data_IF_710989408727
#
_entry.id   IF_710989408727
#
_cell.length_a   1.000
_cell.length_b   1.000
_cell.length_c   1.000
_cell.angle_alpha   90.00
_cell.angle_beta   90.00
_cell.angle_gamma   90.00
#
_symmetry.space_group_name_H-M   'P 1'
#
loop_
_entity.id
_entity.type
_entity.pdbx_description
1 polymer ?
#
# COMPACT_ATOMS: atom_id res chain seq x y z
N UNK A 1 -21.60 11.01 -7.98
CA UNK A 1 -20.60 10.59 -7.94
C UNK A 1 -19.28 11.29 -7.56
N UNK A 2 -18.81 11.01 -6.37
CA UNK A 2 -17.08 11.92 -6.46
C UNK A 2 -16.42 10.56 -6.02
N UNK A 3 -15.25 10.03 -6.63
CA UNK A 3 -14.24 9.04 -6.26
C UNK A 3 -12.62 10.19 -5.98
N UNK A 4 -12.57 10.46 -4.88
CA UNK A 4 -11.02 11.04 -5.14
C UNK A 4 -9.81 10.85 -5.87
N UNK A 5 -10.32 9.20 -5.54
CA UNK A 5 -8.72 8.41 -6.03
C UNK A 5 -8.62 8.72 -7.51
N UNK A 6 -10.10 8.72 -8.33
CA UNK A 6 -9.96 8.78 -9.81
C UNK A 6 -9.60 9.83 -10.50
N UNK A 7 -9.78 11.18 -9.27
CA UNK A 7 -9.71 11.85 -10.00
C UNK A 7 -8.65 12.55 -9.87
N UNK A 8 -7.39 12.58 -8.71
CA UNK A 8 -6.11 12.30 -8.34
C UNK A 8 -5.25 11.70 -9.36
N UNK A 9 -5.95 10.47 -10.18
CA UNK A 9 -5.13 9.48 -10.84
C UNK A 9 -5.26 9.70 -12.01
N UNK A 10 -6.16 10.75 -12.67
CA UNK A 10 -6.54 10.52 -13.94
C UNK A 10 -5.56 11.09 -14.96
N UNK A 11 -4.72 11.61 -14.48
CA UNK A 11 -3.48 12.15 -15.82
C UNK A 11 -2.39 10.86 -15.84
N UNK A 12 -2.36 10.45 -14.45
CA UNK A 12 -1.32 8.62 -14.51
C UNK A 12 -2.02 7.72 -15.58
N UNK A 13 -2.96 7.78 -15.05
CA UNK A 13 -3.55 6.75 -15.64
C UNK A 13 -4.07 6.77 -17.33
N UNK A 14 -3.83 8.24 -18.40
CA UNK A 14 -4.16 8.53 -19.31
C UNK A 14 -2.53 7.94 -19.63
N UNK A 15 -1.47 7.84 -19.21
CA UNK A 15 -0.29 8.25 -19.61
C UNK A 15 0.35 6.57 -20.00
N UNK A 16 -0.49 5.26 -19.24
CA UNK A 16 -0.02 4.14 -19.11
C UNK A 16 -0.83 3.53 -19.62
N UNK A 17 -2.22 4.01 -20.30
CA UNK A 17 -3.16 3.68 -20.80
C UNK A 17 -3.13 2.25 -22.10
N UNK A 18 -1.46 2.85 -22.56
CA UNK A 18 -1.43 1.68 -23.76
C UNK A 18 -0.07 0.96 -23.32
N UNK A 19 0.16 1.20 -22.69
CA UNK A 19 1.58 0.41 -21.84
C UNK A 19 1.34 -1.03 -21.64
N UNK A 20 2.04 -1.83 -21.87
CA UNK A 20 2.11 -3.26 -21.65
C UNK A 20 2.47 -3.39 -19.73
N UNK A 21 2.23 -4.29 -19.12
CA UNK A 21 2.35 -4.52 -17.52
C UNK A 21 3.70 -4.98 -16.91
N UNK A 22 4.40 -5.75 -18.24
CA UNK A 22 5.24 -6.85 -17.74
C UNK A 22 6.36 -6.36 -19.02
N UNK A 23 6.60 -5.12 -19.41
CA UNK A 23 7.94 -4.70 -20.16
C UNK A 23 8.44 -4.12 -18.97
N UNK A 24 10.10 -4.58 -19.00
CA UNK A 24 10.96 -4.47 -18.49
C UNK A 24 11.38 -2.64 -18.29
N UNK A 25 12.09 -1.90 -16.96
CA UNK A 25 11.76 -0.96 -16.89
C UNK A 25 12.73 -0.44 -15.73
N UNK A 26 13.90 0.53 -16.32
CA UNK A 26 14.33 0.99 -14.80
C UNK A 26 13.75 1.87 -13.89
N UNK A 27 13.27 1.77 -12.66
CA UNK A 27 12.59 2.57 -12.02
C UNK A 27 13.71 3.44 -10.69
N UNK A 28 13.79 4.70 -10.71
CA UNK A 28 14.02 5.51 -9.52
C UNK A 28 13.62 6.20 -8.69
N UNK A 29 13.59 6.09 -7.64
CA UNK A 29 12.83 7.06 -6.85
C UNK A 29 13.69 7.67 -5.48
N UNK A 30 13.66 9.57 -5.98
CA UNK A 30 14.32 9.59 -5.36
C UNK A 30 12.98 10.47 -4.40
N UNK A 31 13.72 10.44 -3.05
CA UNK A 31 13.35 11.25 -1.65
C UNK A 31 14.55 12.20 -1.07
N UNK A 32 13.64 12.88 -0.06
CA UNK A 32 14.74 13.79 0.65
C UNK A 32 16.37 12.66 1.13
N UNK A 33 16.08 11.76 1.63
CA UNK A 33 16.99 10.98 2.73
C UNK A 33 18.07 10.06 1.30
N UNK A 34 17.27 9.73 0.46
CA UNK A 34 17.89 8.35 -0.24
C UNK A 34 17.47 8.20 -1.90
N UNK A 35 18.16 8.14 -2.48
CA UNK A 35 17.69 7.53 -3.85
C UNK A 35 17.81 5.81 -3.84
N UNK A 36 16.92 5.41 -4.55
CA UNK A 36 16.52 3.76 -4.31
C UNK A 36 16.07 3.35 -6.29
N UNK A 37 17.21 2.38 -6.53
CA UNK A 37 16.85 2.25 -8.14
C UNK A 37 16.67 0.81 -8.07
N UNK A 38 15.96 0.19 -9.06
CA UNK A 38 15.43 -0.93 -9.52
C UNK A 38 15.25 -1.97 -10.89
N UNK A 39 16.30 -2.35 -11.93
CA UNK A 39 14.91 -3.00 -13.07
C UNK A 39 14.21 -3.82 -12.26
N UNK A 40 12.98 -3.63 -12.85
CA UNK A 40 11.99 -4.22 -12.61
C UNK A 40 10.72 -4.45 -13.76
N UNK A 41 9.46 -4.59 -13.76
CA UNK A 41 8.43 -4.51 -14.84
C UNK A 41 7.72 -3.44 -14.51
N UNK A 42 6.92 -2.79 -15.73
CA UNK A 42 6.36 -1.77 -15.65
C UNK A 42 5.15 -1.84 -13.96
N UNK A 43 4.59 -2.72 -14.14
CA UNK A 43 3.52 -2.47 -12.98
C UNK A 43 4.13 -2.79 -11.28
N UNK A 44 5.17 -3.16 -11.65
CA UNK A 44 5.82 -3.29 -10.15
C UNK A 44 6.24 -2.44 -9.91
N UNK A 45 6.58 -1.20 -11.05
CA UNK A 45 7.39 0.14 -10.75
C UNK A 45 6.50 0.94 -10.27
N UNK A 46 5.03 0.92 -11.15
CA UNK A 46 3.79 1.68 -10.87
C UNK A 46 2.97 1.49 -10.11
N UNK A 47 3.08 0.10 -9.67
CA UNK A 47 2.09 -0.13 -8.49
C UNK A 47 2.51 0.91 -7.12
N UNK A 48 3.75 0.99 -6.66
CA UNK A 48 3.89 2.21 -5.39
C UNK A 48 3.57 3.77 -5.71
N UNK A 49 3.78 4.03 -7.10
CA UNK A 49 3.02 5.08 -7.10
C UNK A 49 1.69 5.30 -7.37
N UNK A 50 1.08 4.27 -7.52
CA UNK A 50 -0.35 4.21 -7.77
C UNK A 50 -1.08 4.14 -5.91
N UNK A 51 -0.19 3.68 -5.52
CA UNK A 51 -0.59 3.26 -3.50
C UNK A 51 -0.56 4.67 -3.26
N UNK A 52 0.86 5.17 -3.29
CA UNK A 52 1.07 6.91 -3.00
C UNK A 52 -0.21 7.69 -3.31
N UNK A 53 -0.41 8.04 -4.81
CA UNK A 53 -1.63 8.96 -5.47
C UNK A 53 -3.02 8.54 -4.37
N UNK A 54 -3.17 7.23 -4.46
CA UNK A 54 -5.05 6.73 -4.04
C UNK A 54 -4.76 7.36 -2.45
N UNK A 55 -3.72 6.82 -1.70
CA UNK A 55 -3.39 7.51 -0.37
C UNK A 55 -3.55 8.88 0.07
N UNK A 56 -3.37 9.74 -1.04
CA UNK A 56 -2.89 10.85 -0.87
C UNK A 56 -3.97 11.36 -1.27
N UNK A 57 -5.05 10.88 -2.67
CA UNK A 57 -6.03 11.68 -2.70
C UNK A 57 -7.33 12.67 -2.04
N UNK A 58 -7.39 11.99 -0.42
CA UNK A 58 -7.97 12.63 0.30
C UNK A 58 -9.48 11.52 0.66
N UNK A 59 -9.60 9.94 -0.24
CA UNK A 59 -10.03 9.06 -0.02
C UNK A 59 -9.75 8.97 1.50
N UNK A 60 -10.95 8.87 1.85
CA UNK A 60 -11.00 8.83 3.74
C UNK A 60 -11.17 6.87 4.04
N UNK A 61 -11.16 5.79 2.94
CA UNK A 61 -10.95 4.74 3.60
C UNK A 61 -9.38 4.48 3.77
N UNK A 62 -8.61 5.26 2.57
CA UNK A 62 -7.09 5.37 2.18
C UNK A 62 -6.29 6.13 3.56
N UNK A 63 -6.75 7.15 4.02
CA UNK A 63 -6.65 7.81 4.86
C UNK A 63 -5.51 6.73 5.81
N UNK A 64 -5.75 6.19 6.95
CA UNK A 64 -5.42 5.30 7.66
C UNK A 64 -4.32 4.46 6.82
N UNK A 65 -3.78 4.77 5.68
CA UNK A 65 -2.25 4.49 5.08
C UNK A 65 -1.73 5.55 4.91
N UNK A 66 -1.55 7.00 5.39
CA UNK A 66 -1.16 7.83 5.40
C UNK A 66 0.31 8.04 5.89
N UNK A 67 0.75 7.01 6.92
CA UNK A 67 2.22 6.88 7.64
C UNK A 67 2.62 5.97 6.51
N UNK A 68 2.28 5.53 5.72
CA UNK A 68 3.05 4.32 4.86
C UNK A 68 3.70 5.07 4.01
N UNK A 69 2.67 6.48 3.40
CA UNK A 69 3.38 7.47 2.43
C UNK A 69 4.35 8.29 3.24
N UNK A 70 4.25 8.60 4.76
CA UNK A 70 5.11 9.52 5.01
C UNK A 70 6.92 8.64 5.62
N UNK A 71 6.37 7.31 5.19
CA UNK A 71 7.88 6.55 6.24
C UNK A 71 7.58 5.81 4.75
N UNK A 72 7.51 5.92 3.31
CA UNK A 72 7.17 4.58 2.31
C UNK A 72 8.85 4.12 1.90
N UNK A 73 8.61 2.98 1.74
CA UNK A 73 10.16 2.06 1.55
C UNK A 73 9.78 1.85 -0.25
N UNK A 74 10.61 2.22 -0.79
CA UNK A 74 10.14 1.72 -2.50
C UNK A 74 10.24 -0.26 -2.66
N UNK A 75 10.05 -0.76 -2.99
CA UNK A 75 10.44 -1.91 -3.59
C UNK A 75 10.16 -2.97 -2.29
N UNK A 76 9.57 -2.79 -1.51
CA UNK A 76 9.43 -3.52 0.38
C UNK A 76 8.70 -5.17 -0.44
N UNK A 77 9.80 -5.96 0.20
CA UNK A 77 9.32 -7.06 -0.01
C UNK A 77 7.59 -7.31 0.98
N UNK A 78 6.99 -8.20 1.11
CA UNK A 78 5.90 -8.52 2.05
C UNK A 78 6.05 -8.57 3.54
N UNK A 79 7.02 -9.07 3.65
CA UNK A 79 6.94 -9.13 4.81
C UNK A 79 8.01 -7.74 5.91
N UNK A 80 8.48 -7.18 4.95
CA UNK A 80 8.58 -5.17 4.87
C UNK A 80 7.66 -4.40 5.27
N UNK A 81 6.58 -5.23 4.34
CA UNK A 81 5.05 -4.29 4.28
C UNK A 81 4.48 -5.00 5.37
N UNK A 82 4.23 -5.89 5.87
CA UNK A 82 3.80 -6.47 7.05
C UNK A 82 4.34 -5.56 8.06
N UNK A 83 5.31 -5.90 8.63
CA UNK A 83 6.12 -5.67 9.59
C UNK A 83 5.74 -4.18 9.93
N UNK A 84 6.20 -3.33 8.62
CA UNK A 84 6.00 -1.58 8.62
C UNK A 84 3.97 -1.29 8.95
N UNK A 85 3.32 -2.38 8.35
CA UNK A 85 2.06 -1.85 8.54
C UNK A 85 1.64 -2.57 10.01
N UNK A 86 1.67 -3.37 10.91
CA UNK A 86 1.75 -3.62 11.94
C UNK A 86 2.15 -3.00 13.23
N UNK A 87 3.72 -2.40 13.25
CA UNK A 87 4.04 -1.70 13.79
C UNK A 87 3.40 -0.15 13.44
N UNK A 88 2.91 0.65 12.54
CA UNK A 88 2.45 1.63 12.28
C UNK A 88 0.86 1.28 12.61
N UNK A 89 0.22 0.61 13.10
CA UNK A 89 -1.21 0.40 13.41
C UNK A 89 -1.24 0.53 15.03
N UNK A 90 0.01 -0.03 15.75
CA UNK A 90 0.18 -0.51 17.25
C UNK A 90 1.07 0.69 17.62
N UNK A 91 1.18 1.27 17.08
CA UNK A 91 2.20 3.11 17.30
C UNK A 91 0.47 3.94 17.39
N UNK A 92 -0.42 3.61 16.42
CA UNK A 92 -1.88 4.52 16.28
C UNK A 92 -2.45 4.09 17.79
N UNK A 93 -2.36 2.84 18.12
CA UNK A 93 -2.66 2.36 19.36
C UNK A 93 -2.21 2.90 20.80
N UNK A 94 -0.43 2.77 20.69
CA UNK A 94 0.04 3.62 21.77
C UNK A 94 -0.20 5.38 22.12
N UNK A 95 -0.65 5.87 21.10
CA UNK A 95 -1.12 7.23 20.75
C UNK A 95 -2.42 7.14 21.20
N UNK A 96 -3.15 6.75 20.81
CA UNK A 96 -4.56 6.78 21.03
C UNK A 96 -4.52 6.79 22.91
N UNK A 97 -4.05 5.42 23.12
CA UNK A 97 -3.79 5.46 24.69
C UNK A 97 -3.24 6.61 25.58
N UNK A 98 -1.92 7.63 24.91
CA UNK A 98 -1.45 8.69 25.07
C UNK A 98 -2.72 9.74 25.55
N UNK A 99 -3.70 9.27 24.19
CA UNK A 99 -4.68 10.71 24.55
C UNK A 99 -5.80 10.35 25.65
N UNK A 100 -5.47 8.84 26.32
CA UNK A 100 -6.75 8.51 27.33
C UNK A 100 -7.75 7.67 26.86
N UNK A 101 -7.56 7.19 25.29
CA UNK A 101 -8.53 6.47 25.03
C UNK A 101 -8.23 5.05 24.85
N UNK A 102 -8.87 3.92 25.15
CA UNK A 102 -8.79 2.61 24.99
C UNK A 102 -8.06 1.73 23.97
N UNK A 103 -7.33 1.64 24.22
CA UNK A 103 -6.38 0.88 22.53
C UNK A 103 -6.98 -0.92 22.66
N UNK A 104 -6.69 -0.53 21.51
CA UNK A 104 -6.70 -2.43 20.93
C UNK A 104 -5.27 -2.86 21.15
N UNK A 105 -5.20 -3.96 21.13
CA UNK A 105 -3.77 -4.52 21.24
C UNK A 105 -3.51 -5.80 20.34
N UNK A 106 -4.89 -6.24 19.95
CA UNK A 106 -4.36 -6.93 18.93
C UNK A 106 -4.70 -6.59 17.36
N UNK A 107 -4.62 -7.24 16.28
CA UNK A 107 -4.96 -6.79 14.84
C UNK A 107 -5.97 -6.70 13.92
N UNK A 108 -6.92 -6.61 14.74
CA UNK A 108 -8.58 -7.05 13.91
C UNK A 108 -8.76 -5.63 13.33
N UNK A 109 -8.34 -4.37 14.22
CA UNK A 109 -8.25 -3.25 13.45
C UNK A 109 -7.21 -3.21 12.18
N UNK A 110 -6.10 -3.28 12.06
CA UNK A 110 -5.67 -3.45 10.88
C UNK A 110 -6.33 -4.38 9.94
N UNK A 111 -6.74 -5.53 10.23
CA UNK A 111 -7.72 -6.73 9.13
C UNK A 111 -8.96 -6.24 8.57
N UNK A 112 -9.41 -4.84 9.54
CA UNK A 112 -10.64 -4.07 9.15
C UNK A 112 -10.32 -2.81 7.90
N UNK A 113 -9.39 -2.55 8.30
CA UNK A 113 -8.94 -1.46 7.58
C UNK A 113 -8.71 -2.14 6.47
N UNK A 114 -7.86 -3.15 5.76
CA UNK A 114 -7.77 -3.84 4.47
C UNK A 114 -8.25 -4.88 3.73
N UNK A 115 -9.78 -5.15 4.90
CA UNK A 115 -10.91 -5.63 4.24
C UNK A 115 -11.50 -4.15 3.20
N UNK A 116 -11.32 -2.94 3.81
CA UNK A 116 -12.06 -1.56 3.48
C UNK A 116 -11.21 -1.12 2.07
N UNK A 117 -10.16 -1.51 2.07
CA UNK A 117 -8.62 -1.07 1.12
C UNK A 117 -9.41 -1.84 -0.16
N UNK A 118 -9.46 -3.25 0.26
CA UNK A 118 -9.79 -4.16 -0.78
C UNK A 118 -10.95 -4.21 -1.67
N UNK A 119 -11.96 -3.29 -0.91
CA UNK A 119 -12.81 -3.50 -1.32
C UNK A 119 -12.70 -2.00 -2.81
N UNK A 120 -12.30 -0.87 -1.98
CA UNK A 120 -11.75 0.10 -2.96
C UNK A 120 -10.95 0.05 -4.31
N UNK A 121 -9.80 -1.03 -3.52
CA UNK A 121 -9.20 -1.32 -4.48
C UNK A 121 -9.49 -2.12 -6.03
N UNK A 122 -10.82 -3.43 -5.64
CA UNK A 122 -11.50 -3.22 -6.57
C UNK A 122 -12.34 -3.08 -7.59
N UNK A 123 -12.57 -2.36 -7.00
CA UNK A 123 -13.87 -1.16 -7.60
C UNK A 123 -13.16 -0.01 -8.31
N UNK A 124 -12.04 0.02 -7.90
CA UNK A 124 -11.02 0.81 -9.17
C UNK A 124 -10.71 0.47 -10.07
N UNK A 125 -10.33 -1.12 -9.55
CA UNK A 125 -9.37 -2.06 -10.84
C UNK A 125 -10.71 -2.17 -12.10
N UNK A 126 -11.74 -2.15 -11.42
CA UNK A 126 -12.63 -2.17 -12.68
C UNK A 126 -12.75 -0.88 -13.54
N UNK A 127 -12.93 0.07 -12.96
CA UNK A 127 -12.86 1.47 -13.80
C UNK A 127 -11.75 1.55 -14.37
N UNK A 128 -10.40 0.97 -13.86
CA UNK A 128 -9.06 1.55 -14.68
C UNK A 128 -9.64 0.39 -15.91
N UNK A 129 -9.54 -0.63 -15.86
CA UNK A 129 -10.18 -1.67 -16.97
C UNK A 129 -10.88 -1.20 -17.99
N UNK A 130 -12.45 -0.52 -17.60
CA UNK A 130 -13.04 0.12 -18.73
C UNK A 130 -12.41 1.00 -19.85
N UNK A 131 -11.51 1.55 -18.73
CA UNK A 131 -10.63 3.11 -19.42
C UNK A 131 -9.14 2.79 -20.53
N UNK A 132 -8.92 1.54 -20.04
CA UNK A 132 -7.52 1.43 -20.71
C UNK A 132 -7.35 0.32 -22.04
N UNK A 133 -6.63 0.62 -22.71
CA UNK A 133 -6.73 -0.65 -23.64
C UNK A 133 -5.15 -1.70 -23.45
N UNK A 134 -4.53 -1.26 -22.59
CA UNK A 134 -3.35 -2.33 -21.78
C UNK A 134 -3.38 -2.22 -20.69
N UNK A 135 -2.66 -3.37 -20.43
CA UNK A 135 -3.07 -3.51 -18.64
C UNK A 135 -2.10 -2.84 -17.64
N UNK A 136 -1.14 -2.23 -17.99
CA UNK A 136 -0.28 -1.70 -17.11
C UNK A 136 -1.02 -0.88 -15.74
N UNK A 137 -2.00 -0.14 -15.81
CA UNK A 137 -2.15 0.22 -14.62
C UNK A 137 -3.31 -0.75 -13.70
N UNK A 138 -3.92 -1.65 -14.21
CA UNK A 138 -5.00 -2.38 -13.46
C UNK A 138 -4.17 -3.61 -13.40
N UNK A 139 -2.74 -3.94 -13.67
CA UNK A 139 -1.99 -5.31 -13.02
C UNK A 139 -1.60 -4.11 -11.97
N UNK A 140 -0.56 -3.06 -12.13
CA UNK A 140 -0.04 -2.37 -10.86
C UNK A 140 -0.97 -1.96 -9.60
N UNK A 141 -2.19 -1.87 -9.90
CA UNK A 141 -3.53 -1.90 -8.79
C UNK A 141 -3.44 -3.29 -8.07
N UNK A 142 -3.71 -4.33 -8.89
CA UNK A 142 -3.62 -6.06 -8.67
C UNK A 142 -2.84 -6.14 -7.62
N UNK A 143 -1.38 -5.37 -8.11
CA UNK A 143 -0.34 -6.00 -7.51
C UNK A 143 -0.95 -5.54 -5.12
N UNK A 144 -1.34 -4.06 -5.47
CA UNK A 144 -1.70 -3.54 -4.32
C UNK A 144 -2.69 -4.23 -4.04
N UNK A 145 -3.73 -5.05 -4.09
CA UNK A 145 -4.78 -5.54 -3.56
C UNK A 145 -4.11 -6.88 -3.34
N UNK A 146 -3.24 -7.56 -3.98
CA UNK A 146 -2.50 -8.62 -3.29
C UNK A 146 -2.05 -8.66 -2.27
N UNK A 147 -0.81 -7.28 -1.92
CA UNK A 147 -0.53 -7.00 -0.75
C UNK A 147 -1.74 -6.65 0.46
N UNK A 148 -2.72 -6.17 0.38
CA UNK A 148 -4.20 -5.62 0.95
C UNK A 148 -4.79 -6.82 1.02
N UNK A 149 -4.70 -8.08 0.61
CA UNK A 149 -5.28 -9.42 1.19
C UNK A 149 -4.24 -10.18 1.66
N UNK A 150 -3.02 -10.04 1.31
CA UNK A 150 -1.83 -10.87 2.44
C UNK A 150 -1.91 -10.17 4.02
N UNK A 151 -1.51 -8.91 3.71
CA UNK A 151 -1.48 -8.92 5.01
C UNK A 151 -1.99 -8.83 6.49
N UNK A 152 -3.50 -9.37 6.08
CA UNK A 152 -3.75 -9.54 7.29
C UNK A 152 -3.90 -11.13 7.62
N UNK A 153 -3.69 -12.04 6.30
CA UNK A 153 -3.48 -13.44 6.59
C UNK A 153 -2.33 -14.10 7.65
N UNK A 154 -0.88 -13.45 6.48
CA UNK A 154 0.62 -13.89 6.85
C UNK A 154 1.04 -12.57 8.22
N UNK A 155 0.26 -11.45 8.83
CA UNK A 155 0.66 -10.95 9.78
C UNK A 155 1.01 -11.91 11.42
N UNK A 156 0.35 -12.64 11.50
CA UNK A 156 0.61 -13.56 12.65
C UNK A 156 1.76 -14.29 12.67
N UNK A 157 2.12 -14.67 11.24
CA UNK A 157 3.38 -15.56 11.14
C UNK A 157 4.28 -15.10 10.96
N UNK A 158 4.58 -13.75 10.10
CA UNK A 158 5.44 -12.91 9.71
C UNK A 158 5.82 -12.66 11.29
N UNK A 159 4.89 -12.24 12.36
CA UNK A 159 5.68 -11.43 13.42
C UNK A 159 5.70 -12.59 14.56
N UNK A 160 5.46 -13.81 14.30
CA UNK A 160 6.06 -14.69 15.07
C UNK A 160 7.55 -14.90 14.62
N UNK A 161 7.85 -15.39 13.42
CA UNK A 161 9.38 -15.33 12.76
C UNK A 161 10.22 -14.74 13.20
N UNK A 162 9.75 -13.09 13.35
CA UNK A 162 10.36 -11.89 13.64
C UNK A 162 10.39 -11.65 15.52
N UNK A 163 9.77 -13.01 15.90
CA UNK A 163 9.56 -12.57 17.49
C UNK A 163 11.26 -13.04 17.82
N UNK A 164 12.24 -13.73 17.66
CA UNK A 164 13.71 -13.89 17.91
C UNK A 164 14.62 -12.29 18.17
N UNK A 165 13.98 -11.90 16.62
CA UNK A 165 14.96 -10.52 17.15
C UNK A 165 14.50 -9.60 18.10
N UNK A 166 13.66 -9.83 18.85
CA UNK A 166 12.99 -8.86 19.87
C UNK A 166 13.54 -9.39 21.33
N UNK A 167 14.72 -10.22 21.32
CA UNK A 167 15.08 -11.31 22.62
C UNK A 167 15.61 -10.08 23.46
N UNK A 168 15.93 -9.30 22.85
CA UNK A 168 16.89 -8.23 24.21
C UNK A 168 16.02 -7.53 25.09
N UNK A 169 14.36 -7.39 24.37
CA UNK A 169 13.27 -6.48 24.92
C UNK A 169 12.03 -7.40 25.74
N UNK A 170 12.06 -8.85 25.50
CA UNK A 170 11.22 -10.07 25.90
C UNK A 170 11.56 -10.54 27.26
#
# INVERSE_FOLDING_TARGET
LYCPVALNFADIAEQFKDIVSHENVDVTVATEERTYTKSTTIQAGLSPLIGIIMTTSGCPVMAHLKPMVRFHLPFASLDETIFRMATMYLMAQYLQKQDGAAPSWTLDGLANVYAKVGIVNRDFAIRLRDAAKKDANVNALVNLDCFAQMVPLAADDVLREIKPYFEAYL
#
